data_IF_168164501717
#
_entry.id   IF_168164501717
#
_cell.length_a   1.000
_cell.length_b   1.000
_cell.length_c   1.000
_cell.angle_alpha   90.00
_cell.angle_beta   90.00
_cell.angle_gamma   90.00
#
_symmetry.space_group_name_H-M   'P 1'
#
loop_
_entity.id
_entity.type
_entity.pdbx_description
1 polymer ?
#
# COMPACT_ATOMS: atom_id res chain seq x y z
N UNK A 1 16.10 -48.28 1.55
CA UNK A 1 16.83 -47.01 1.62
C UNK A 1 15.54 -45.89 2.08
N UNK A 2 15.29 -45.76 3.33
CA UNK A 2 14.39 -44.71 3.80
C UNK A 2 15.21 -43.29 3.21
N UNK A 3 14.84 -42.57 2.18
CA UNK A 3 14.86 -41.55 2.31
C UNK A 3 14.42 -40.34 3.37
N UNK A 4 15.89 -40.11 4.11
CA UNK A 4 15.56 -38.74 4.88
C UNK A 4 15.17 -37.78 4.41
N UNK A 5 13.74 -37.00 4.93
CA UNK A 5 13.39 -35.91 4.58
C UNK A 5 14.27 -34.66 5.13
N UNK A 6 15.12 -34.12 4.65
CA UNK A 6 15.94 -32.67 5.22
C UNK A 6 15.09 -31.70 6.49
N UNK A 7 16.12 -31.99 7.52
CA UNK A 7 15.26 -31.42 8.35
C UNK A 7 15.38 -29.75 8.14
N UNK A 8 14.49 -29.52 7.85
CA UNK A 8 13.97 -28.02 7.75
C UNK A 8 14.14 -27.02 8.93
N UNK A 9 15.06 -26.28 9.58
CA UNK A 9 15.30 -25.99 10.63
C UNK A 9 13.69 -24.61 10.65
N UNK A 10 13.30 -24.94 11.88
CA UNK A 10 11.46 -24.68 12.31
C UNK A 10 12.14 -23.20 12.14
N UNK A 11 13.17 -22.71 13.03
CA UNK A 11 13.53 -20.98 13.67
C UNK A 11 13.58 -20.10 12.26
N UNK A 12 13.42 -20.48 11.00
CA UNK A 12 13.73 -19.31 10.32
C UNK A 12 12.16 -19.24 9.60
N UNK A 13 10.94 -20.15 9.92
CA UNK A 13 9.90 -19.28 10.08
C UNK A 13 8.80 -18.73 11.18
N UNK A 14 9.78 -18.57 12.31
CA UNK A 14 9.41 -18.07 13.48
C UNK A 14 9.44 -16.42 13.39
N UNK A 15 8.23 -16.05 13.34
CA UNK A 15 7.85 -14.22 12.96
C UNK A 15 7.42 -14.08 14.81
N UNK A 16 7.65 -12.59 15.13
CA UNK A 16 6.83 -12.02 16.15
C UNK A 16 5.50 -11.30 15.73
N UNK A 17 4.62 -11.48 16.32
CA UNK A 17 3.60 -10.35 16.40
C UNK A 17 3.63 -9.36 16.23
N UNK A 18 3.18 -8.04 15.85
CA UNK A 18 3.15 -6.98 15.79
C UNK A 18 3.01 -6.36 16.76
N UNK A 19 2.19 -6.93 18.40
CA UNK A 19 2.28 -6.89 19.71
C UNK A 19 3.68 -7.58 20.38
N UNK A 20 4.44 -8.00 20.04
CA UNK A 20 5.92 -8.62 20.23
C UNK A 20 5.64 -9.62 21.76
N UNK A 21 4.29 -10.17 21.33
CA UNK A 21 3.81 -11.00 22.48
C UNK A 21 4.15 -12.55 22.32
N UNK A 22 4.50 -13.09 21.44
CA UNK A 22 4.21 -13.98 20.63
C UNK A 22 5.49 -14.37 19.39
N UNK A 23 5.69 -15.60 19.47
CA UNK A 23 6.26 -16.59 17.84
C UNK A 23 5.47 -17.04 17.24
N UNK A 24 5.47 -16.65 16.14
CA UNK A 24 4.50 -17.30 15.01
C UNK A 24 4.83 -18.39 14.26
N UNK A 25 4.23 -19.47 14.55
CA UNK A 25 4.88 -20.54 12.93
C UNK A 25 4.44 -19.74 11.82
N UNK A 26 5.00 -19.63 10.71
CA UNK A 26 4.18 -18.83 9.39
C UNK A 26 4.66 -20.40 8.35
N UNK A 27 5.01 -21.02 8.88
CA UNK A 27 5.33 -22.32 7.59
C UNK A 27 4.57 -22.80 7.13
N UNK A 28 3.31 -22.59 7.42
CA UNK A 28 2.13 -23.23 6.24
C UNK A 28 1.94 -22.54 5.49
N UNK A 29 1.91 -22.55 4.09
CA UNK A 29 2.30 -22.28 2.77
C UNK A 29 0.48 -21.88 2.75
N UNK A 30 -0.21 -22.75 2.97
CA UNK A 30 -1.74 -22.86 2.12
C UNK A 30 -2.48 -21.55 3.34
N UNK A 31 -2.23 -21.43 4.35
CA UNK A 31 -2.90 -20.61 5.59
C UNK A 31 -1.87 -18.67 5.16
N UNK A 32 -0.36 -19.06 4.67
CA UNK A 32 0.54 -17.86 4.84
C UNK A 32 0.75 -17.30 3.78
N UNK A 33 0.57 -15.66 3.76
CA UNK A 33 1.29 -15.52 2.18
C UNK A 33 2.35 -14.46 2.33
N UNK A 34 3.08 -14.36 1.90
CA UNK A 34 4.39 -13.35 2.40
C UNK A 34 3.90 -11.78 1.53
N UNK A 35 3.96 -10.82 1.74
CA UNK A 35 3.35 -9.46 1.75
C UNK A 35 4.73 -8.55 1.68
N UNK A 36 5.20 -7.91 0.78
CA UNK A 36 6.30 -6.74 0.79
C UNK A 36 5.82 -5.71 0.16
N UNK A 37 6.47 -4.38 1.07
CA UNK A 37 6.22 -3.26 0.84
C UNK A 37 7.30 -2.38 0.65
N UNK A 38 7.43 -2.02 -0.17
CA UNK A 38 8.83 -1.38 -1.39
C UNK A 38 8.34 -0.10 -1.91
N UNK A 39 9.60 0.70 -1.47
CA UNK A 39 9.33 1.96 -1.28
C UNK A 39 10.68 2.63 -1.65
N UNK A 40 10.94 3.88 -2.02
CA UNK A 40 11.90 4.94 -2.17
C UNK A 40 12.24 5.25 -0.85
N UNK A 41 11.58 5.18 0.18
CA UNK A 41 12.19 5.49 1.86
C UNK A 41 11.75 4.10 2.61
N UNK A 42 11.94 2.58 2.34
CA UNK A 42 12.23 1.49 2.86
C UNK A 42 10.93 0.22 2.28
N UNK A 43 11.26 -0.77 3.38
CA UNK A 43 10.86 -1.61 2.89
C UNK A 43 10.34 -2.51 4.17
N UNK A 44 9.28 -3.57 3.96
CA UNK A 44 8.51 -4.03 4.96
C UNK A 44 8.15 -5.26 4.74
N UNK A 45 8.58 -6.66 4.85
CA UNK A 45 7.96 -7.87 4.86
C UNK A 45 7.26 -8.11 5.93
N UNK A 46 5.84 -8.89 5.66
CA UNK A 46 4.86 -9.09 6.17
C UNK A 46 4.59 -11.07 6.12
N UNK A 47 4.15 -11.26 7.30
CA UNK A 47 3.24 -13.00 6.35
C UNK A 47 1.60 -12.63 7.31
N UNK A 48 0.96 -12.73 6.29
CA UNK A 48 -0.57 -12.80 6.37
C UNK A 48 -1.19 -13.62 6.60
N UNK A 49 -1.56 -14.14 7.59
CA UNK A 49 -2.55 -15.11 7.45
C UNK A 49 -4.26 -15.12 6.86
N UNK A 50 -4.17 -15.50 6.00
CA UNK A 50 -5.19 -15.57 5.01
C UNK A 50 -6.72 -16.04 5.61
N UNK A 51 -7.24 -17.31 5.91
CA UNK A 51 -8.55 -17.10 7.08
C UNK A 51 -8.79 -16.24 8.04
N UNK A 52 -7.80 -15.52 8.93
CA UNK A 52 -7.86 -15.10 10.54
C UNK A 52 -7.69 -13.60 9.65
N UNK A 53 -7.22 -12.63 8.38
CA UNK A 53 -6.54 -11.60 8.54
C UNK A 53 -5.48 -11.19 8.99
N UNK A 54 -5.10 -11.53 10.11
CA UNK A 54 -4.01 -12.10 10.76
C UNK A 54 -2.58 -10.85 9.94
N UNK A 55 -2.10 -10.00 10.55
CA UNK A 55 -0.69 -9.49 10.17
C UNK A 55 0.56 -9.69 10.73
N UNK A 56 1.83 -10.24 10.79
CA UNK A 56 2.98 -10.08 11.51
C UNK A 56 4.17 -9.45 10.64
N UNK A 57 4.83 -8.22 11.22
CA UNK A 57 6.02 -7.64 10.61
C UNK A 57 6.97 -8.76 10.64
N UNK A 58 7.70 -8.97 10.09
CA UNK A 58 8.67 -9.69 9.99
C UNK A 58 10.13 -9.20 9.51
N UNK A 59 10.28 -8.27 9.10
CA UNK A 59 10.96 -7.10 8.25
C UNK A 59 10.75 -5.71 8.32
N UNK A 60 10.95 -4.59 8.90
CA UNK A 60 11.18 -3.37 9.00
C UNK A 60 12.18 -2.71 8.63
N UNK A 61 12.80 -2.26 7.37
CA UNK A 61 13.84 -1.76 7.24
C UNK A 61 13.74 0.33 6.40
N UNK A 62 14.38 0.25 6.82
CA UNK A 62 14.06 2.15 6.61
C UNK A 62 15.46 2.69 5.88
N UNK A 63 15.40 3.02 4.33
CA UNK A 63 16.30 4.20 3.69
C UNK A 63 15.48 5.12 3.30
N UNK A 64 16.64 5.91 2.49
CA UNK A 64 16.26 7.25 1.64
C UNK A 64 17.08 6.89 0.62
N UNK A 65 16.48 6.56 -0.85
CA UNK A 65 17.28 7.15 -2.02
C UNK A 65 15.81 7.15 -2.98
N UNK A 66 17.18 6.96 -4.05
CA UNK A 66 16.08 7.60 -5.25
C UNK A 66 15.70 6.30 -6.19
N UNK A 67 14.39 6.09 -6.63
CA UNK A 67 13.86 5.14 -7.84
C UNK A 67 15.00 4.51 -8.25
N UNK A 68 16.43 4.39 -8.72
CA UNK A 68 17.51 4.55 -9.28
C UNK A 68 18.31 3.14 -8.59
N UNK A 69 18.31 3.38 -7.52
CA UNK A 69 18.87 2.75 -6.16
C UNK A 69 18.21 1.51 -5.58
N UNK A 70 16.92 1.96 -5.56
CA UNK A 70 15.74 1.40 -4.59
C UNK A 70 15.67 -0.32 -5.23
N UNK A 71 15.81 -1.05 -6.26
CA UNK A 71 16.17 -1.81 -6.69
C UNK A 71 17.57 -2.63 -5.91
N UNK A 72 18.94 -1.73 -6.20
CA UNK A 72 19.88 -2.17 -4.92
C UNK A 72 19.68 -2.49 -3.52
N UNK A 73 18.70 -1.33 -2.82
CA UNK A 73 18.84 -1.46 -1.78
C UNK A 73 18.07 -2.64 -1.53
N UNK A 74 16.79 -2.92 -2.57
CA UNK A 74 16.23 -4.17 -1.80
C UNK A 74 17.10 -5.51 -2.05
N UNK A 75 17.77 -5.30 -3.01
CA UNK A 75 18.76 -6.52 -3.10
C UNK A 75 19.27 -6.72 -1.85
N UNK A 76 20.10 -5.90 -1.51
CA UNK A 76 21.08 -6.06 -0.37
C UNK A 76 20.21 -6.51 0.94
N UNK A 77 19.19 -5.59 1.03
CA UNK A 77 18.37 -6.22 2.35
C UNK A 77 17.67 -7.68 2.65
N UNK A 78 17.48 -8.32 0.81
CA UNK A 78 16.83 -9.45 0.77
C UNK A 78 17.81 -10.47 1.09
N UNK A 79 19.32 -10.48 0.36
CA UNK A 79 20.25 -10.96 0.62
C UNK A 79 20.98 -10.94 2.53
N UNK A 80 20.96 -10.08 2.91
CA UNK A 80 21.16 -9.92 4.44
C UNK A 80 19.69 -10.56 5.11
N UNK A 81 18.42 -10.90 4.30
CA UNK A 81 17.62 -11.52 5.13
C UNK A 81 17.27 -12.86 4.37
N UNK A 82 17.75 -13.80 4.39
CA UNK A 82 17.50 -15.26 3.77
C UNK A 82 16.30 -15.69 4.00
N UNK A 83 15.51 -15.29 4.93
CA UNK A 83 14.64 -16.05 5.86
C UNK A 83 13.60 -15.82 4.35
N UNK A 84 13.23 -14.93 4.33
CA UNK A 84 12.68 -14.15 2.73
C UNK A 84 12.42 -14.93 1.81
N UNK A 85 13.42 -15.63 1.57
CA UNK A 85 13.87 -16.73 0.21
C UNK A 85 12.91 -18.01 0.60
N UNK A 86 11.51 -17.65 0.37
CA UNK A 86 10.87 -18.98 1.04
C UNK A 86 9.53 -19.19 -0.46
N UNK A 87 9.04 -20.17 -0.41
CA UNK A 87 7.90 -20.64 -1.68
C UNK A 87 6.48 -20.05 -1.10
N UNK A 88 6.81 -19.20 0.19
CA UNK A 88 4.97 -18.67 -0.02
C UNK A 88 4.63 -17.87 -1.07
N UNK A 89 3.57 -17.99 -1.33
CA UNK A 89 2.86 -16.95 -2.31
C UNK A 89 3.02 -15.62 -1.98
N UNK A 90 3.58 -14.51 -2.25
CA UNK A 90 3.66 -13.37 -2.44
C UNK A 90 3.33 -12.26 -3.17
N UNK A 91 2.65 -11.41 -2.34
CA UNK A 91 2.07 -10.12 -2.98
C UNK A 91 3.13 -9.08 -2.80
N UNK A 92 3.34 -8.01 -3.86
CA UNK A 92 4.00 -7.14 -3.71
C UNK A 92 3.40 -5.77 -3.72
N UNK A 93 3.36 -4.57 -2.71
CA UNK A 93 2.66 -3.48 -2.78
C UNK A 93 3.92 -2.24 -3.11
N UNK A 94 3.86 -1.62 -3.96
CA UNK A 94 4.69 -0.87 -4.60
C UNK A 94 3.83 0.83 -4.27
N UNK A 95 4.60 1.43 -3.73
CA UNK A 95 4.94 2.70 -3.76
C UNK A 95 5.82 3.24 -5.24
N UNK A 96 4.98 3.70 -6.22
CA UNK A 96 5.20 4.38 -7.24
C UNK A 96 5.21 5.92 -7.20
N UNK A 97 5.83 6.49 -7.32
CA UNK A 97 5.87 8.77 -7.62
C UNK A 97 4.76 8.30 -9.07
N UNK A 98 5.29 7.68 -10.29
CA UNK A 98 4.70 7.58 -11.39
C UNK A 98 3.46 6.69 -11.45
N UNK A 99 2.50 7.41 -11.11
CA UNK A 99 1.27 6.85 -11.31
C UNK A 99 0.13 7.87 -12.02
N UNK A 100 -1.18 7.11 -12.70
CA UNK A 100 -2.02 7.34 -13.29
C UNK A 100 -3.51 6.66 -12.71
N UNK A 101 -4.56 7.44 -12.62
CA UNK A 101 -5.66 6.56 -11.99
C UNK A 101 -6.98 7.16 -13.55
N UNK A 102 -7.92 6.04 -14.10
CA UNK A 102 -8.27 6.06 -14.75
C UNK A 102 -9.69 5.37 -14.72
N UNK A 103 -10.81 5.29 -15.20
CA UNK A 103 -12.07 4.71 -15.24
C UNK A 103 -11.40 3.36 -15.96
N UNK A 104 -12.11 2.41 -15.25
CA UNK A 104 -11.45 0.91 -15.82
C UNK A 104 -11.93 0.24 -17.13
N UNK A 105 -12.81 1.16 -17.63
CA UNK A 105 -13.35 1.07 -19.01
C UNK A 105 -12.53 1.44 -19.93
N UNK A 106 -11.92 2.45 -20.15
CA UNK A 106 -10.76 3.10 -20.56
C UNK A 106 -9.64 2.36 -20.43
N UNK A 107 -9.38 1.42 -20.18
CA UNK A 107 -8.24 0.43 -20.24
C UNK A 107 -8.08 -0.55 -20.27
N UNK A 108 -8.33 -0.91 -21.62
CA UNK A 108 -8.81 -2.61 -21.83
C UNK A 108 -7.59 -3.40 -22.56
N UNK A 109 -6.15 -2.81 -22.80
CA UNK A 109 -5.07 -3.04 -23.25
C UNK A 109 -3.75 -2.29 -22.42
N UNK A 110 -2.89 -3.15 -22.27
CA UNK A 110 -1.22 -2.49 -21.77
C UNK A 110 -0.69 -1.46 -22.31
N UNK A 111 -1.48 -1.37 -23.58
CA UNK A 111 -0.88 0.26 -24.61
C UNK A 111 -1.74 1.72 -24.29
N UNK A 112 -2.88 1.31 -23.58
CA UNK A 112 -4.20 1.94 -23.23
C UNK A 112 -3.17 2.91 -21.47
N UNK A 113 -2.69 1.70 -20.43
CA UNK A 113 -1.71 2.08 -19.72
C UNK A 113 -0.94 2.97 -20.03
N UNK A 114 -0.25 2.35 -20.76
CA UNK A 114 0.87 3.21 -21.45
C UNK A 114 0.67 4.99 -21.44
N UNK A 115 -0.34 5.07 -22.76
CA UNK A 115 -0.78 6.11 -22.70
C UNK A 115 -1.18 7.10 -21.49
N UNK A 116 -1.77 6.63 -21.26
CA UNK A 116 -2.39 7.23 -19.81
C UNK A 116 -1.33 7.95 -18.74
N UNK A 117 -0.33 6.88 -18.69
CA UNK A 117 0.69 7.15 -17.69
C UNK A 117 1.36 7.84 -18.32
N UNK A 118 1.91 8.26 -19.67
CA UNK A 118 2.55 9.02 -20.36
C UNK A 118 1.99 10.38 -20.57
N UNK A 119 1.02 10.88 -20.46
CA UNK A 119 -0.09 11.60 -20.44
C UNK A 119 -0.20 13.05 -19.39
N UNK A 120 0.22 11.93 -17.95
CA UNK A 120 0.56 12.57 -16.98
C UNK A 120 2.40 12.69 -16.73
N UNK A 121 3.11 11.83 -17.21
CA UNK A 121 4.72 11.66 -16.91
C UNK A 121 5.12 11.04 -18.23
N UNK A 122 5.21 12.19 -18.49
CA UNK A 122 6.26 12.34 -20.02
C UNK A 122 7.32 11.36 -20.04
N UNK A 123 7.43 10.31 -19.49
CA UNK A 123 8.21 9.46 -19.75
C UNK A 123 8.29 7.85 -20.57
N UNK A 124 9.22 7.62 -21.15
CA UNK A 124 9.67 6.35 -21.86
C UNK A 124 9.31 5.03 -20.26
N UNK A 125 8.43 4.25 -19.83
CA UNK A 125 8.17 3.46 -18.84
C UNK A 125 8.63 1.87 -19.61
N UNK A 126 9.51 1.43 -19.09
CA UNK A 126 9.55 -0.33 -19.25
C UNK A 126 9.40 -1.30 -18.66
N UNK A 127 8.58 -0.91 -17.31
CA UNK A 127 8.20 -1.91 -16.56
C UNK A 127 6.48 -0.89 -15.69
N UNK A 128 5.28 -1.49 -16.73
CA UNK A 128 4.05 -1.10 -15.92
C UNK A 128 3.22 -1.82 -15.50
N UNK A 129 2.54 -1.19 -14.38
CA UNK A 129 1.63 -2.21 -13.84
C UNK A 129 0.03 -1.72 -13.76
N UNK A 130 -0.55 -2.60 -13.77
CA UNK A 130 -2.09 -2.27 -13.58
C UNK A 130 -2.94 -2.88 -12.53
N UNK A 131 -4.04 -2.33 -11.67
CA UNK A 131 -4.22 -2.74 -10.60
C UNK A 131 -5.90 -1.98 -10.79
N UNK A 132 -6.79 -2.60 -10.66
CA UNK A 132 -8.11 -2.38 -11.30
C UNK A 132 -8.63 -2.89 -9.71
N UNK A 133 -9.89 -1.62 -9.12
CA UNK A 133 -10.25 -1.66 -7.74
C UNK A 133 -11.79 -1.42 -8.26
N UNK A 134 -12.76 -2.31 -7.94
CA UNK A 134 -13.85 -1.65 -8.70
C UNK A 134 -13.58 -1.20 -10.47
N UNK A 135 -14.49 0.13 -10.16
CA UNK A 135 -14.69 0.84 -11.53
C UNK A 135 -12.95 2.07 -11.76
N UNK A 136 -12.12 1.67 -10.92
CA UNK A 136 -10.87 2.50 -10.96
C UNK A 136 -10.12 1.08 -11.38
N UNK A 137 -9.36 2.08 -12.24
CA UNK A 137 -7.35 1.39 -12.76
C UNK A 137 -6.32 1.95 -12.07
N UNK A 138 -6.01 1.92 -11.44
CA UNK A 138 -4.49 2.35 -11.21
C UNK A 138 -3.42 1.81 -11.91
N UNK A 139 -3.05 2.52 -12.56
CA UNK A 139 -1.41 2.54 -13.90
C UNK A 139 -0.59 2.88 -13.22
N UNK A 140 0.21 2.05 -13.13
CA UNK A 140 1.85 2.77 -11.94
C UNK A 140 3.01 1.98 -12.16
N UNK A 141 3.84 2.72 -12.41
CA UNK A 141 5.21 2.24 -12.99
C UNK A 141 6.22 1.44 -11.82
N UNK A 142 7.09 0.52 -12.02
CA UNK A 142 8.40 -0.18 -11.65
C UNK A 142 9.70 0.83 -11.65
N UNK A 143 10.41 0.38 -10.65
CA UNK A 143 12.09 0.38 -11.00
C UNK A 143 12.52 0.22 -12.01
N UNK A 144 13.20 0.14 -13.12
CA UNK A 144 13.52 -0.82 -13.97
C UNK A 144 14.05 -2.19 -13.47
N UNK A 145 13.85 -2.76 -13.81
CA UNK A 145 13.85 -4.46 -13.70
C UNK A 145 13.28 -4.96 -12.06
N UNK A 146 13.10 -4.44 -11.46
CA UNK A 146 12.18 -4.34 -10.29
C UNK A 146 11.32 -5.56 -10.23
N UNK A 147 10.48 -5.76 -11.64
CA UNK A 147 9.84 -6.58 -11.97
C UNK A 147 10.42 -7.81 -12.33
N UNK A 148 11.47 -8.25 -13.65
CA UNK A 148 12.04 -9.21 -13.39
C UNK A 148 12.84 -9.54 -12.09
N UNK A 149 13.48 -8.89 -11.28
CA UNK A 149 13.62 -9.58 -9.71
C UNK A 149 12.81 -9.82 -9.04
N UNK A 150 11.62 -9.66 -8.62
CA UNK A 150 10.67 -9.96 -7.66
C UNK A 150 10.06 -11.56 -8.16
N UNK A 151 10.17 -11.62 -9.73
CA UNK A 151 9.34 -12.81 -9.91
C UNK A 151 10.48 -13.83 -9.85
N UNK A 152 12.01 -13.47 -10.44
CA UNK A 152 12.82 -14.37 -10.14
C UNK A 152 13.15 -14.94 -8.87
N UNK A 153 12.71 -14.02 -7.68
CA UNK A 153 12.96 -14.31 -6.44
C UNK A 153 12.29 -14.83 -5.89
N UNK A 154 11.09 -14.71 -5.99
CA UNK A 154 9.57 -14.76 -5.09
C UNK A 154 8.74 -15.36 -6.04
N UNK A 155 7.64 -15.88 -5.32
CA UNK A 155 6.73 -17.25 -6.16
C UNK A 155 5.37 -15.54 -5.53
N UNK A 156 5.67 -14.82 -7.01
CA UNK A 156 4.46 -13.62 -7.22
C UNK A 156 3.18 -13.95 -7.95
N UNK A 157 2.05 -13.76 -6.86
CA UNK A 157 0.65 -14.32 -7.14
C UNK A 157 0.07 -12.47 -7.47
N UNK A 158 0.58 -11.46 -7.07
CA UNK A 158 -0.18 -10.39 -7.37
C UNK A 158 0.97 -9.00 -6.85
N UNK A 159 0.99 -7.98 -7.72
CA UNK A 159 1.31 -6.81 -7.79
C UNK A 159 0.27 -6.01 -7.38
N UNK A 160 0.51 -4.73 -6.30
CA UNK A 160 -0.53 -4.20 -6.45
C UNK A 160 0.42 -2.15 -5.71
N UNK A 161 -0.32 -1.35 -6.08
CA UNK A 161 -0.06 -0.31 -5.83
C UNK A 161 -0.34 0.43 -4.27
N UNK A 162 0.13 1.28 -3.84
CA UNK A 162 0.25 1.77 -2.47
C UNK A 162 -1.47 2.12 -2.14
N UNK A 163 -2.13 2.63 -3.29
CA UNK A 163 -3.05 3.49 -3.05
C UNK A 163 -4.31 2.08 -2.98
N UNK A 164 -3.89 0.68 -3.08
CA UNK A 164 -5.14 -0.36 -3.23
C UNK A 164 -5.84 -0.40 -2.21
N UNK A 165 -5.18 -0.36 -0.92
CA UNK A 165 -5.76 -0.50 0.46
C UNK A 165 -7.18 0.59 1.07
N UNK A 166 -6.44 1.85 0.71
CA UNK A 166 -7.35 3.12 0.81
C UNK A 166 -8.57 3.14 0.22
N UNK A 167 -8.24 2.72 -1.48
CA UNK A 167 -9.12 2.52 -2.40
C UNK A 167 -10.14 1.60 -2.06
N UNK A 168 -9.78 0.05 -2.21
CA UNK A 168 -10.60 -0.57 -1.11
C UNK A 168 -11.80 -0.23 0.06
N UNK A 169 -10.79 0.44 0.92
CA UNK A 169 -11.65 0.98 2.15
C UNK A 169 -12.70 2.31 1.73
N UNK A 170 -12.56 2.81 1.25
CA UNK A 170 -13.43 3.94 0.65
C UNK A 170 -14.16 3.87 0.06
N UNK A 171 -14.04 2.59 -1.24
CA UNK A 171 -15.50 1.81 -1.35
C UNK A 171 -16.34 0.80 -0.60
N UNK A 172 -15.70 0.22 0.44
CA UNK A 172 -16.01 -0.52 1.17
C UNK A 172 -17.84 -0.06 1.74
N UNK A 173 -17.36 1.43 2.55
CA UNK A 173 -18.65 1.81 2.79
C UNK A 173 -19.72 2.51 1.96
N UNK A 174 -20.79 1.31 1.32
CA UNK A 174 -22.20 2.10 0.71
C UNK A 174 -22.56 3.26 1.28
N UNK A 175 -22.18 4.32 1.54
CA UNK A 175 -22.86 5.79 2.06
C UNK A 175 -22.80 6.83 0.93
N UNK A 176 -23.54 7.30 -0.07
CA UNK A 176 -23.75 8.45 -0.39
C UNK A 176 -23.44 10.04 0.09
N UNK A 177 -22.61 9.44 0.89
CA UNK A 177 -21.99 10.63 1.68
C UNK A 177 -20.48 11.01 1.13
N UNK A 178 -20.36 12.28 1.12
CA UNK A 178 -18.66 12.70 0.77
C UNK A 178 -17.84 12.26 1.66
N UNK A 179 -16.41 11.14 1.56
CA UNK A 179 -15.54 10.90 2.03
C UNK A 179 -14.04 11.07 1.62
N UNK A 180 -13.04 11.52 2.82
CA UNK A 180 -11.90 11.54 2.09
C UNK A 180 -10.96 11.08 3.47
N UNK A 181 -10.25 9.87 2.88
CA UNK A 181 -9.43 9.18 3.28
C UNK A 181 -8.13 9.95 3.09
N UNK A 182 -7.33 10.08 4.44
CA UNK A 182 -5.92 10.30 4.51
C UNK A 182 -5.28 8.85 4.95
N UNK A 183 -3.46 8.81 4.52
CA UNK A 183 -3.04 8.18 5.35
C UNK A 183 -1.50 8.81 5.47
N UNK A 184 -1.26 9.39 6.60
CA UNK A 184 0.03 9.79 6.84
C UNK A 184 1.01 8.89 7.26
N UNK A 185 2.24 8.96 6.21
CA UNK A 185 3.19 8.05 6.37
C UNK A 185 4.74 9.42 6.74
N UNK A 186 6.03 9.31 7.20
CA UNK A 186 6.86 9.77 7.12
C UNK A 186 7.29 10.95 5.85
N UNK A 187 7.41 12.27 6.30
CA UNK A 187 7.35 12.59 4.64
C UNK A 187 6.52 12.84 3.81
N UNK A 188 5.32 11.90 3.69
CA UNK A 188 4.26 11.76 2.40
C UNK A 188 2.86 11.51 3.23
N UNK A 189 1.71 11.90 2.43
CA UNK A 189 0.39 11.72 2.62
C UNK A 189 -0.46 11.99 1.50
N UNK A 190 -0.88 10.19 1.74
CA UNK A 190 -2.01 9.57 0.26
C UNK A 190 -3.24 10.30 0.85
N UNK A 191 -3.89 10.79 -0.02
CA UNK A 191 -5.35 11.26 -0.22
C UNK A 191 -6.22 10.92 -1.30
N UNK A 192 -6.99 9.85 -0.38
CA UNK A 192 -8.25 9.38 -1.35
C UNK A 192 -9.37 10.01 -1.14
N UNK A 193 -10.51 10.38 -1.78
CA UNK A 193 -11.35 11.61 -2.08
C UNK A 193 -13.01 10.27 -2.62
N UNK A 194 -13.91 10.28 -2.18
CA UNK A 194 -15.11 9.34 -2.46
C UNK A 194 -16.08 10.14 -2.58
N UNK A 195 -17.02 10.42 -3.64
CA UNK A 195 -18.33 10.87 -3.23
C UNK A 195 -19.65 10.14 -4.40
N UNK A 196 -20.49 9.57 -3.68
CA UNK A 196 -21.84 8.96 -4.66
C UNK A 196 -21.22 7.56 -5.48
N UNK A 197 -20.28 7.09 -4.75
CA UNK A 197 -19.50 5.69 -4.92
C UNK A 197 -18.57 5.89 -6.32
N UNK A 198 -18.15 7.15 -6.48
CA UNK A 198 -17.24 7.77 -7.48
C UNK A 198 -15.86 8.38 -6.94
N UNK A 199 -14.34 8.01 -7.59
CA UNK A 199 -13.36 8.57 -6.94
C UNK A 199 -13.34 9.88 -7.76
N UNK A 200 -13.42 10.88 -6.48
CA UNK A 200 -12.63 12.24 -7.11
C UNK A 200 -11.05 12.48 -7.44
N UNK A 201 -10.46 12.08 -6.19
CA UNK A 201 -8.76 12.10 -6.41
C UNK A 201 -8.84 10.64 -5.90
N UNK A 202 -7.45 10.44 -6.25
CA UNK A 202 -6.56 10.03 -5.22
C UNK A 202 -4.67 10.39 -6.08
N UNK A 203 -4.56 11.09 -4.85
CA UNK A 203 -3.24 11.22 -4.51
C UNK A 203 -2.06 11.35 -3.96
N UNK A 204 -0.91 11.59 -3.83
CA UNK A 204 0.32 11.43 -2.73
C UNK A 204 0.86 12.87 -2.64
N UNK A 205 1.14 13.05 -1.51
CA UNK A 205 1.69 14.64 -1.87
C UNK A 205 3.25 14.62 -0.66
N UNK A 206 3.99 15.12 -0.86
CA UNK A 206 5.25 15.29 -0.11
C UNK A 206 4.83 16.60 1.13
N UNK A 207 5.42 16.32 2.61
CA UNK A 207 5.27 16.93 3.45
C UNK A 207 6.14 16.97 4.43
N UNK A 208 6.95 18.25 4.76
CA UNK A 208 7.41 18.31 5.54
C UNK A 208 7.21 18.56 6.96
N UNK A 209 6.12 19.32 7.41
CA UNK A 209 5.92 19.31 8.78
C UNK A 209 4.01 19.27 8.90
N UNK A 210 3.57 19.21 10.15
CA UNK A 210 2.17 19.21 10.42
C UNK A 210 1.23 20.15 9.52
N UNK A 211 1.87 21.24 9.31
CA UNK A 211 1.11 22.69 8.58
C UNK A 211 0.93 21.99 7.25
N UNK A 212 1.77 21.79 6.18
CA UNK A 212 1.74 21.38 5.19
C UNK A 212 0.89 20.04 4.93
N UNK A 213 0.37 19.07 5.72
CA UNK A 213 -0.45 17.86 6.14
C UNK A 213 -1.30 18.57 5.68
N UNK A 214 -1.90 19.11 6.83
CA UNK A 214 -3.29 20.07 7.12
C UNK A 214 -3.62 20.61 5.81
N UNK A 215 -2.63 21.56 5.19
CA UNK A 215 -2.75 22.15 4.08
C UNK A 215 -3.44 21.83 2.88
N UNK A 216 -2.59 20.54 2.50
CA UNK A 216 -3.01 19.32 0.74
C UNK A 216 -4.00 18.99 1.43
N UNK A 217 -4.22 18.63 2.60
CA UNK A 217 -5.69 18.10 3.38
C UNK A 217 -6.83 18.87 3.09
N UNK A 218 -6.85 20.47 3.46
CA UNK A 218 -7.89 21.17 3.21
C UNK A 218 -8.16 21.46 2.00
N UNK A 219 -6.94 21.98 1.28
CA UNK A 219 -6.59 22.38 -0.01
C UNK A 219 -7.83 21.56 -1.17
N UNK A 220 -7.19 19.71 -0.53
CA UNK A 220 -8.01 19.06 -1.75
C UNK A 220 -9.93 19.17 -1.40
N UNK A 221 -10.05 19.12 0.32
CA UNK A 221 -11.53 19.37 0.73
C UNK A 221 -12.33 20.58 -0.09
N UNK A 222 -11.29 21.42 -0.24
CA UNK A 222 -12.12 22.93 -0.80
C UNK A 222 -12.26 22.99 -2.35
N UNK A 223 -11.12 22.02 -3.02
CA UNK A 223 -11.09 21.94 -4.40
C UNK A 223 -12.11 21.18 -4.48
N UNK A 224 -12.68 20.34 -4.02
CA UNK A 224 -13.75 18.58 -4.33
C UNK A 224 -14.97 19.49 -3.57
N UNK A 225 -15.53 20.44 -3.07
CA UNK A 225 -16.33 21.57 -2.32
C UNK A 225 -16.86 20.47 -0.94
N UNK A 226 -16.49 19.86 -0.32
CA UNK A 226 -16.60 18.96 0.60
C UNK A 226 -17.17 19.76 1.56
N UNK A 227 -18.42 19.43 1.98
CA UNK A 227 -19.86 19.98 2.74
C UNK A 227 -18.93 19.59 4.19
N UNK A 228 -18.69 21.02 5.01
CA UNK A 228 -17.83 20.94 6.26
C UNK A 228 -18.86 20.23 7.09
N UNK A 229 -20.08 19.96 7.26
CA UNK A 229 -21.15 19.60 7.98
C UNK A 229 -21.73 18.45 8.09
N UNK A 230 -20.93 17.60 6.74
CA UNK A 230 -21.56 16.03 6.10
C UNK A 230 -20.52 15.06 6.11
N UNK A 231 -19.79 16.26 5.21
CA UNK A 231 -18.54 14.70 4.82
C UNK A 231 -17.86 14.69 5.91
N UNK A 232 -17.26 13.48 5.80
CA UNK A 232 -15.78 12.55 6.61
C UNK A 232 -14.53 12.49 6.37
N UNK A 233 -13.98 12.91 7.25
CA UNK A 233 -12.61 12.79 7.05
C UNK A 233 -11.95 11.55 8.02
N UNK A 234 -11.77 10.45 7.12
CA UNK A 234 -11.11 9.41 7.75
C UNK A 234 -9.56 9.52 7.67
N UNK A 235 -8.59 9.44 9.10
CA UNK A 235 -7.03 9.51 8.85
C UNK A 235 -6.41 8.48 9.77
N UNK A 236 -5.48 7.62 8.68
CA UNK A 236 -4.59 6.57 9.09
C UNK A 236 -3.34 7.20 9.00
N UNK A 237 -2.63 6.38 9.73
CA UNK A 237 -1.06 6.30 9.58
C UNK A 237 -0.24 6.22 11.03
N UNK A 238 0.86 6.57 11.38
CA UNK A 238 1.12 6.90 12.52
C UNK A 238 0.38 7.42 13.67
N UNK A 239 0.01 7.15 14.85
CA UNK A 239 -0.78 7.99 15.92
C UNK A 239 -0.05 9.20 16.11
N UNK A 240 1.50 8.98 16.26
CA UNK A 240 2.16 10.71 16.62
C UNK A 240 2.09 11.73 15.44
N UNK A 241 1.94 10.94 14.01
CA UNK A 241 1.40 12.14 13.28
C UNK A 241 0.29 12.62 13.05
N UNK A 242 -0.84 11.44 13.74
CA UNK A 242 -2.53 11.71 13.34
C UNK A 242 -3.01 13.13 14.60
N UNK A 243 -2.22 12.58 15.97
CA UNK A 243 -2.34 13.61 16.90
C UNK A 243 -1.87 14.71 16.23
N UNK A 244 -0.69 14.87 15.79
CA UNK A 244 0.26 16.55 15.42
C UNK A 244 -1.18 17.07 15.06
N UNK A 245 -1.53 16.24 13.39
CA UNK A 245 -2.33 17.09 12.56
C UNK A 245 -3.87 17.07 12.72
N UNK A 246 -4.48 16.37 13.46
CA UNK A 246 -5.88 16.51 13.58
C UNK A 246 -6.28 17.61 14.16
N UNK A 247 -5.45 18.68 15.68
CA UNK A 247 -6.36 19.99 16.11
C UNK A 247 -6.09 21.03 14.68
N UNK A 248 -5.43 20.71 13.72
CA UNK A 248 -5.17 21.97 12.81
C UNK A 248 -6.94 21.65 11.83
N UNK A 249 -7.16 20.12 11.40
CA UNK A 249 -8.05 19.65 10.58
C UNK A 249 -9.62 20.29 11.67
N UNK A 250 -9.46 20.17 12.90
CA UNK A 250 -10.80 19.89 13.25
C UNK A 250 -11.26 21.99 13.32
N UNK A 251 -10.26 22.52 13.27
CA UNK A 251 -11.00 24.14 13.11
C UNK A 251 -11.75 23.97 11.72
N UNK A 252 -11.76 23.23 10.62
CA UNK A 252 -12.29 23.64 9.80
C UNK A 252 -13.09 22.37 9.61
N UNK A 253 -12.97 21.07 9.46
CA UNK A 253 -13.83 19.55 9.60
C UNK A 253 -14.38 19.31 10.40
N UNK A 254 -15.67 19.21 10.20
CA UNK A 254 -16.49 19.01 12.01
C UNK A 254 -16.28 17.35 11.95
N UNK A 255 -16.23 16.78 11.05
CA UNK A 255 -16.06 15.06 11.44
C UNK A 255 -15.03 14.45 10.71
N UNK A 256 -13.66 14.60 12.00
CA UNK A 256 -12.67 14.29 11.56
C UNK A 256 -12.37 12.99 12.48
N UNK A 257 -11.87 11.85 11.87
CA UNK A 257 -12.31 10.36 12.63
C UNK A 257 -10.95 9.55 12.66
N UNK A 258 -10.05 9.70 13.61
CA UNK A 258 -8.96 8.85 13.50
C UNK A 258 -8.92 7.36 13.40
N UNK A 259 -8.37 6.90 12.69
CA UNK A 259 -8.46 5.45 12.76
C UNK A 259 -7.54 4.99 13.66
N UNK A 260 -8.42 3.60 14.63
CA UNK A 260 -7.12 2.72 15.15
C UNK A 260 -6.70 1.70 14.70
N UNK A 261 -7.35 1.39 13.14
CA UNK A 261 -7.14 0.48 12.38
C UNK A 261 -5.65 0.49 11.19
N UNK A 262 -4.72 0.12 11.70
CA UNK A 262 -3.37 0.39 11.37
C UNK A 262 -3.47 0.11 9.46
N UNK A 263 -1.97 0.71 8.84
CA UNK A 263 -2.32 0.74 7.29
C UNK A 263 -2.22 -0.76 6.62
N UNK A 264 -1.41 -1.91 7.86
CA UNK A 264 -1.27 -2.65 7.69
C UNK A 264 -2.61 -4.14 7.92
N UNK A 265 -3.38 -3.30 8.54
CA UNK A 265 -4.19 -4.05 9.01
C UNK A 265 -5.62 -4.22 7.56
N UNK A 266 -5.56 -2.61 7.42
CA UNK A 266 -5.93 -2.34 5.51
C UNK A 266 -5.29 -3.04 4.30
N UNK A 267 -3.91 -3.56 4.44
CA UNK A 267 -3.16 -4.49 3.78
C UNK A 267 -3.46 -5.62 3.45
N UNK A 268 -3.95 -6.21 4.62
CA UNK A 268 -4.27 -7.20 4.99
C UNK A 268 -5.84 -7.45 4.14
N UNK A 269 -6.82 -6.69 4.40
CA UNK A 269 -8.01 -6.83 3.54
C UNK A 269 -8.16 -6.56 2.53
N UNK A 270 -7.04 -5.76 1.83
CA UNK A 270 -7.02 -5.29 0.18
C UNK A 270 -6.11 -6.76 0.14
N UNK A 271 -6.12 -7.59 0.47
CA UNK A 271 -5.33 -9.11 -0.04
C UNK A 271 -5.92 -10.10 0.03
N UNK A 272 -6.76 -9.64 0.89
CA UNK A 272 -7.68 -11.14 1.45
C UNK A 272 -9.46 -10.84 0.73
N UNK A 273 -9.53 -9.34 0.40
CA UNK A 273 -10.66 -9.67 -0.27
C UNK A 273 -10.91 -9.83 -1.74
N UNK A 274 -11.56 -11.23 -2.40
CA UNK A 274 -11.89 -11.32 -3.74
C UNK A 274 -12.85 -10.32 -4.16
N UNK A 275 -11.86 -9.74 -4.80
CA UNK A 275 -12.77 -8.67 -5.93
C UNK A 275 -13.82 -9.62 -6.70
N UNK A 276 -14.90 -9.69 -6.52
CA UNK A 276 -16.10 -9.64 -6.90
C UNK A 276 -16.22 -8.92 -8.32
#
# INVERSE_FOLDING_TARGET
MELSTPNIDKSQFMSQSINGEAMIDVSDKKVWKLVLSISTKGFKAYYLNVPTNEIVLHIDKTWDCDESEMLHRLQETIYEHQSLLTEHPTTAIIESRHFALAPKEIVNLEEDAELILEQVHPLNWEDLWIATIKAVTVVFSLAKGLDSFLHRTFIIDKVISHFNPLLIKAFQTNTNKQKMLINLRDGRIDIVAVADEKLLLANTFDWQDCADASYHTLNVWNILEFDQKNAELHIYGNKELRDAVIPALKKFITFVIPQNESIDSLIASAITNKQS
#
